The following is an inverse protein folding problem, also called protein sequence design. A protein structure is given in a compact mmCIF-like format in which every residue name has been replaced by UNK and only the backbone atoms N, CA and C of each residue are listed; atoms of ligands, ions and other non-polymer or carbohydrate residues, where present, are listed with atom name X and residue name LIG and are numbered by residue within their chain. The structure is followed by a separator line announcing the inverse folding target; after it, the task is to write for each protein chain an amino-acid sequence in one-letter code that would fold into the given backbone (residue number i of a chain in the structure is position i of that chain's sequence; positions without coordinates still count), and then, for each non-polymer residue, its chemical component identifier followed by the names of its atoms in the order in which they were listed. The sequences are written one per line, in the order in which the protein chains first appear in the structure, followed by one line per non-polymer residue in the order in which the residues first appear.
data_IF_370320657546
#
_entry.id   IF_370320657546
#
_cell.length_a   1.000
_cell.length_b   1.000
_cell.length_c   1.000
_cell.angle_alpha   90.00
_cell.angle_beta   90.00
_cell.angle_gamma   90.00
#
_symmetry.space_group_name_H-M   'P 1'
#
loop_
_entity.id
_entity.type
_entity.pdbx_description
1 polymer ?
#
# COMPACT_ATOMS: atom_id res chain seq x y z
N UNK A 1 -5.55 -17.33 6.85
CA UNK A 1 -5.62 -16.47 7.31
C UNK A 1 -5.96 -14.57 7.00
N UNK A 2 -6.81 -14.35 6.43
CA UNK A 2 -6.38 -12.86 5.87
C UNK A 2 -6.14 -11.22 6.77
N UNK A 3 -5.55 -10.31 6.14
CA UNK A 3 -5.20 -9.21 7.08
C UNK A 3 -5.94 -8.17 5.75
N UNK A 4 -6.95 -7.39 6.47
CA UNK A 4 -7.35 -6.10 5.77
C UNK A 4 -7.04 -4.85 6.00
N UNK A 5 -6.55 -3.68 4.96
CA UNK A 5 -6.16 -2.28 5.23
C UNK A 5 -7.59 -1.79 5.05
N UNK A 6 -7.79 -0.65 5.36
CA UNK A 6 -8.58 0.31 4.84
C UNK A 6 -7.63 1.73 4.69
N UNK A 7 -7.98 2.16 3.33
CA UNK A 7 -7.10 3.29 2.89
C UNK A 7 -7.48 4.45 3.07
N UNK A 8 -7.27 4.99 3.40
CA UNK A 8 -7.94 6.88 3.99
C UNK A 8 -7.16 8.18 2.57
N UNK A 9 -8.26 8.69 2.28
CA UNK A 9 -7.68 9.55 1.35
C UNK A 9 -7.47 9.28 0.20
N UNK A 10 -7.66 8.40 -0.30
CA UNK A 10 -7.16 7.46 -2.09
C UNK A 10 -7.81 8.97 -2.98
N UNK A 11 -7.35 9.00 -4.02
CA UNK A 11 -5.95 8.34 -4.16
C UNK A 11 -4.82 9.03 -3.74
N UNK A 12 -3.69 8.57 -3.28
CA UNK A 12 -2.88 9.13 -2.88
C UNK A 12 -1.83 9.62 -3.68
N UNK A 13 -2.30 10.53 -4.41
CA UNK A 13 -1.39 11.91 -4.70
C UNK A 13 -1.19 12.79 -4.09
N UNK A 14 -0.28 14.17 -4.45
CA UNK A 14 0.39 14.76 -3.14
C UNK A 14 -1.11 16.14 -3.64
N UNK A 15 -1.73 16.29 -4.54
CA UNK A 15 -3.09 17.23 -4.34
C UNK A 15 -3.96 16.67 -3.61
N UNK A 16 -4.13 15.38 -3.51
CA UNK A 16 -5.18 14.85 -2.44
C UNK A 16 -5.46 14.50 -1.30
N UNK A 17 -4.15 14.48 -1.03
CA UNK A 17 -3.24 14.15 0.34
C UNK A 17 -3.61 15.35 0.96
N UNK A 18 -2.44 16.63 0.05
CA UNK A 18 -2.54 17.98 0.79
C UNK A 18 -4.09 17.92 0.98
N UNK A 19 -4.72 17.92 0.52
CA UNK A 19 -6.47 18.70 0.66
C UNK A 19 -7.00 17.76 1.99
N UNK A 20 -6.97 16.86 1.76
CA UNK A 20 -7.64 15.45 2.94
C UNK A 20 -6.91 15.49 4.58
N UNK A 21 -5.49 15.35 4.22
CA UNK A 21 -4.50 14.98 5.05
C UNK A 21 -3.66 15.92 5.64
N UNK A 22 -3.20 17.25 4.42
CA UNK A 22 -2.92 18.48 4.84
C UNK A 22 -1.27 17.86 4.89
N UNK A 23 -0.76 16.88 4.30
CA UNK A 23 0.13 16.46 4.29
C UNK A 23 0.36 15.66 2.79
N UNK A 24 1.76 15.88 2.10
CA UNK A 24 2.30 15.63 0.77
C UNK A 24 2.15 13.78 1.33
N UNK A 25 2.49 13.16 0.25
CA UNK A 25 2.75 11.14 0.31
C UNK A 25 4.08 11.48 0.81
N UNK A 26 5.22 12.20 0.17
CA UNK A 26 6.18 11.80 1.08
C UNK A 26 6.73 11.95 2.43
N UNK A 27 5.65 12.59 3.30
CA UNK A 27 5.56 13.13 4.14
C UNK A 27 4.55 11.74 5.09
N UNK A 28 3.43 11.15 4.62
CA UNK A 28 2.83 10.03 4.82
C UNK A 28 3.72 9.10 4.72
N UNK A 29 4.26 8.85 3.20
CA UNK A 29 5.42 7.03 3.71
C UNK A 29 5.92 7.52 5.02
N UNK A 30 6.94 8.80 5.42
CA UNK A 30 8.09 8.76 6.48
C UNK A 30 7.26 7.93 7.54
N UNK A 31 6.33 8.88 7.41
CA UNK A 31 5.67 8.60 8.62
C UNK A 31 5.24 6.70 9.19
N UNK A 32 4.83 6.30 7.99
CA UNK A 32 4.68 4.97 7.96
C UNK A 32 6.00 3.82 8.29
N UNK A 33 7.16 4.49 7.81
CA UNK A 33 8.33 3.92 7.58
C UNK A 33 9.24 4.26 8.95
N UNK A 34 8.81 5.06 9.45
CA UNK A 34 8.86 5.71 11.12
C UNK A 34 8.18 4.75 12.11
N UNK A 35 7.31 4.24 11.57
CA UNK A 35 5.76 3.73 12.31
C UNK A 35 6.15 2.31 12.55
N UNK A 36 8.03 1.63 11.71
CA UNK A 36 8.41 0.23 11.38
C UNK A 36 7.57 -0.61 10.41
N UNK A 37 6.29 0.28 9.78
CA UNK A 37 6.05 -0.45 8.63
C UNK A 37 6.86 -1.05 7.84
N UNK A 38 6.81 -2.24 7.24
CA UNK A 38 8.04 -2.62 5.92
C UNK A 38 7.23 -2.10 5.04
N UNK A 39 9.10 -1.69 4.33
CA UNK A 39 8.88 -0.49 3.42
C UNK A 39 8.18 -1.61 2.08
N UNK A 40 8.21 -2.40 1.65
CA UNK A 40 7.43 -3.63 0.93
C UNK A 40 5.94 -3.46 1.34
N UNK A 41 5.44 -3.34 2.75
CA UNK A 41 4.19 -2.96 3.06
C UNK A 41 3.46 -1.49 2.14
N UNK A 42 4.47 -1.15 2.38
CA UNK A 42 4.22 0.47 2.58
C UNK A 42 3.99 0.95 0.37
N UNK A 43 4.95 0.09 0.31
CA UNK A 43 5.21 0.56 -1.60
C UNK A 43 3.50 -0.43 -1.94
N UNK A 44 2.64 -1.22 -1.54
CA UNK A 44 1.92 -1.95 -1.58
C UNK A 44 1.07 -0.84 -1.31
N UNK A 45 0.98 -0.80 -0.13
CA UNK A 45 -0.07 0.26 0.14
C UNK A 45 -0.72 1.49 -0.75
N UNK A 46 0.79 1.96 -1.18
CA UNK A 46 0.79 3.17 -1.65
C UNK A 46 0.49 2.82 -3.53
N UNK A 47 0.57 1.95 -3.88
CA UNK A 47 0.45 1.39 -5.14
C UNK A 47 -1.20 1.14 -5.64
N UNK A 48 -2.04 0.60 -4.51
CA UNK A 48 -3.17 -0.10 -3.87
C UNK A 48 -4.12 1.90 -4.04
N UNK A 49 -3.46 2.60 -3.24
CA UNK A 49 -4.17 4.18 -2.91
C UNK A 49 -4.09 4.56 -4.51
N UNK A 50 -2.92 4.62 -4.94
CA UNK A 50 -2.92 5.18 -6.28
C UNK A 50 -4.08 4.99 -7.60
N UNK A 51 -3.93 3.43 -7.49
CA UNK A 51 -5.26 2.78 -8.04
C UNK A 51 -6.42 3.11 -7.73
N UNK A 52 -6.75 4.15 -6.41
CA UNK A 52 -8.09 4.66 -5.39
C UNK A 52 -8.63 3.66 -5.19
N UNK A 53 -8.07 2.55 -4.84
CA UNK A 53 -8.55 1.03 -3.79
C UNK A 53 -8.68 1.72 -2.25
N UNK A 54 -10.39 1.28 -1.97
CA UNK A 54 -10.32 1.98 -0.57
C UNK A 54 -10.34 0.91 0.61
N UNK A 55 -9.84 -0.24 -0.07
CA UNK A 55 -10.23 -1.51 0.66
C UNK A 55 -9.16 -2.61 0.14
N UNK A 56 -8.37 -3.21 0.73
CA UNK A 56 -6.96 -4.06 0.61
C UNK A 56 -7.05 -4.94 1.42
N UNK A 57 -7.37 -6.68 0.72
CA UNK A 57 -7.39 -7.55 1.62
C UNK A 57 -5.86 -8.35 0.79
N UNK A 58 -5.23 -8.69 2.25
CA UNK A 58 -3.70 -9.53 1.87
C UNK A 58 -4.28 -10.96 2.40
N UNK A 59 -4.77 -11.92 1.38
CA UNK A 59 -5.09 -13.27 1.69
C UNK A 59 -3.81 -14.26 1.36
N UNK A 60 -3.22 -15.02 1.99
CA UNK A 60 -2.56 -15.47 1.57
C UNK A 60 -2.89 -17.08 0.77
N UNK A 61 -4.50 -17.09 1.02
CA UNK A 61 -4.99 -18.30 0.62
C UNK A 61 -5.29 -18.06 -0.73
N UNK A 62 -5.47 -16.92 -1.07
CA UNK A 62 -5.85 -16.31 -2.54
C UNK A 62 -4.85 -17.01 -3.81
N UNK A 63 -5.58 -17.58 -4.69
CA UNK A 63 -5.03 -18.04 -6.01
C UNK A 63 -4.24 -16.79 -6.74
N UNK A 64 -2.95 -17.42 -7.40
CA UNK A 64 -2.30 -16.30 -8.24
C UNK A 64 -3.39 -15.92 -9.19
N UNK A 65 -3.56 -14.50 -9.18
CA UNK A 65 -4.28 -13.71 -10.47
C UNK A 65 -3.13 -13.76 -11.41
N UNK A 66 -4.06 -14.60 -13.02
CA UNK A 66 -3.80 -14.11 -14.33
C UNK A 66 -3.24 -12.56 -14.48
N UNK A 67 -1.86 -12.95 -15.01
CA UNK A 67 -1.45 -11.74 -15.52
C UNK A 67 -0.63 -10.30 -14.74
N UNK A 68 -0.39 -10.91 -13.33
CA UNK A 68 0.23 -10.21 -11.96
C UNK A 68 1.35 -10.96 -12.29
N UNK A 69 2.72 -9.84 -11.56
CA UNK A 69 3.93 -10.54 -11.26
C UNK A 69 3.45 -11.22 -10.38
N UNK A 70 4.62 -12.51 -10.17
CA UNK A 70 5.01 -13.26 -8.80
C UNK A 70 6.26 -12.82 -8.10
N UNK A 71 6.33 -12.71 -7.07
CA UNK A 71 7.60 -12.56 -5.90
C UNK A 71 8.15 -13.67 -5.62
N UNK A 72 8.66 -14.69 -5.83
CA UNK A 72 9.35 -15.57 -4.82
C UNK A 72 9.79 -15.21 -3.62
N UNK A 73 10.00 -15.55 -2.09
CA UNK A 73 10.52 -15.29 -1.22
C UNK A 73 11.92 -15.45 -1.06
N UNK A 74 12.38 -16.17 -2.11
CA UNK A 74 14.21 -16.44 -2.14
C UNK A 74 14.27 -15.63 -3.00
N UNK A 75 14.08 -14.29 -3.37
CA UNK A 75 15.05 -13.56 -3.98
C UNK A 75 14.81 -12.07 -3.23
N UNK A 76 15.71 -12.50 -1.94
CA UNK A 76 16.01 -11.47 -1.51
C UNK A 76 16.96 -12.08 -0.96
N UNK A 77 18.27 -11.78 -1.11
CA UNK A 77 20.03 -11.47 0.10
C UNK A 77 20.14 -10.00 -0.68
#
# INVERSE_FOLDING_TARGET
MAVGCKLIGTPWTDDNLIKIEGCSYSSLRQEQLDASTPAALVNVLYMAALADVRLLIFDPDADVLDGLAIYDAEQSI
#
